data_IF_822645287384
#
_entry.id   IF_822645287384
#
_cell.length_a   1.000
_cell.length_b   1.000
_cell.length_c   1.000
_cell.angle_alpha   90.00
_cell.angle_beta   90.00
_cell.angle_gamma   90.00
#
_symmetry.space_group_name_H-M   'P 1'
#
loop_
_entity.id
_entity.type
_entity.pdbx_description
1 polymer ?
#
# COMPACT_ATOMS: atom_id res chain seq x y z
N UNK A 1 -19.13 -34.50 40.12
CA UNK A 1 -19.77 -33.36 39.60
C UNK A 1 -20.18 -32.68 40.27
N UNK A 2 -19.48 -31.21 40.19
CA UNK A 2 -19.62 -30.00 40.59
C UNK A 2 -18.93 -28.70 39.58
N UNK A 3 -19.78 -28.35 39.01
CA UNK A 3 -19.29 -27.20 38.19
C UNK A 3 -18.92 -26.09 38.65
N UNK A 4 -17.79 -25.41 38.34
CA UNK A 4 -17.51 -23.89 38.68
C UNK A 4 -17.46 -23.28 37.34
N UNK A 5 -18.13 -22.34 36.57
CA UNK A 5 -18.45 -22.10 35.20
C UNK A 5 -17.65 -20.51 36.02
N UNK A 6 -17.00 -20.02 36.05
CA UNK A 6 -16.38 -19.19 35.93
C UNK A 6 -16.43 -17.54 35.07
N UNK A 7 -17.91 -17.06 35.39
CA UNK A 7 -18.66 -16.08 34.56
C UNK A 7 -17.65 -15.26 33.80
N UNK A 8 -17.70 -15.17 32.60
CA UNK A 8 -17.27 -14.48 31.57
C UNK A 8 -17.55 -12.71 31.73
N UNK A 9 -16.51 -11.87 32.04
CA UNK A 9 -17.04 -10.30 31.98
C UNK A 9 -15.57 -9.87 31.50
N UNK A 10 -15.63 -9.89 30.20
CA UNK A 10 -14.49 -8.57 29.12
C UNK A 10 -15.45 -7.72 28.74
N UNK A 11 -15.32 -6.56 29.32
CA UNK A 11 -15.63 -5.41 29.44
C UNK A 11 -16.01 -4.89 27.68
N UNK A 12 -16.90 -4.26 27.53
CA UNK A 12 -17.10 -3.29 26.17
C UNK A 12 -15.88 -2.86 25.20
N UNK A 13 -14.90 -3.36 24.59
CA UNK A 13 -13.87 -2.24 23.67
C UNK A 13 -15.01 -1.71 22.92
N UNK A 14 -15.34 -0.06 23.30
CA UNK A 14 -15.61 0.45 22.33
C UNK A 14 -15.18 0.65 21.07
N UNK A 15 -15.42 0.18 20.04
CA UNK A 15 -15.03 0.86 18.31
C UNK A 15 -14.47 2.06 18.41
N UNK A 16 -12.83 2.64 19.20
CA UNK A 16 -13.03 3.94 18.47
C UNK A 16 -13.07 4.01 17.08
N UNK A 17 -13.46 5.07 16.21
CA UNK A 17 -13.84 4.79 14.88
C UNK A 17 -12.61 5.44 14.44
N UNK A 18 -11.55 5.15 13.87
CA UNK A 18 -10.29 6.09 13.40
C UNK A 18 -10.85 7.10 12.40
N UNK A 19 -11.03 8.39 12.80
CA UNK A 19 -10.83 9.25 11.90
C UNK A 19 -9.54 9.59 11.01
N UNK A 20 -9.38 8.27 10.10
CA UNK A 20 -8.27 8.25 9.13
C UNK A 20 -8.12 9.23 7.55
N UNK A 21 -9.30 8.73 7.45
CA UNK A 21 -9.52 8.68 5.90
C UNK A 21 -8.62 10.08 5.42
N UNK A 22 -8.77 11.67 5.84
CA UNK A 22 -8.06 12.52 5.20
C UNK A 22 -6.59 12.56 5.71
N UNK A 23 -6.04 12.24 6.56
CA UNK A 23 -4.99 12.22 6.79
C UNK A 23 -4.29 11.26 5.96
N UNK A 24 -4.37 10.04 5.66
CA UNK A 24 -4.07 9.06 4.73
C UNK A 24 -3.73 9.81 2.90
N UNK A 25 -4.86 10.76 2.78
CA UNK A 25 -4.74 11.48 1.51
C UNK A 25 -3.73 12.37 1.07
N UNK A 26 -3.46 13.10 2.32
CA UNK A 26 -1.67 13.91 2.11
C UNK A 26 -0.59 13.48 2.42
N UNK A 27 -0.73 12.14 2.80
CA UNK A 27 0.89 11.30 2.80
C UNK A 27 0.59 10.50 1.45
N UNK A 28 -0.91 10.10 0.86
CA UNK A 28 -0.20 9.67 -0.18
C UNK A 28 0.57 10.67 -1.24
N UNK A 29 0.07 11.86 -1.62
CA UNK A 29 -0.01 12.60 -2.45
C UNK A 29 1.55 12.72 -2.46
N UNK A 30 2.38 12.71 -1.07
CA UNK A 30 3.76 13.01 -0.93
C UNK A 30 4.10 11.76 -1.43
N UNK A 31 3.86 9.96 -1.00
CA UNK A 31 4.34 9.08 -1.19
C UNK A 31 4.32 8.62 -3.19
N UNK A 32 3.13 9.27 -3.71
CA UNK A 32 2.98 9.05 -4.91
C UNK A 32 4.29 9.99 -5.62
N UNK A 33 4.52 10.97 -5.45
CA UNK A 33 5.86 12.25 -5.83
C UNK A 33 7.15 10.92 -5.26
N UNK A 34 7.12 10.82 -4.04
CA UNK A 34 8.45 9.97 -4.10
C UNK A 34 8.76 8.75 -4.71
N UNK A 35 7.72 7.98 -5.05
CA UNK A 35 7.66 6.90 -5.84
C UNK A 35 7.96 6.84 -7.14
N UNK A 36 7.16 8.34 -7.70
CA UNK A 36 7.58 8.89 -9.36
C UNK A 36 9.25 9.56 -9.35
N UNK A 37 9.85 9.84 -8.43
CA UNK A 37 11.39 10.08 -8.33
C UNK A 37 12.34 9.03 -7.83
N UNK A 38 11.80 7.41 -7.77
CA UNK A 38 13.18 6.80 -7.52
C UNK A 38 13.00 5.57 -8.04
N UNK A 39 11.62 5.13 -9.27
CA UNK A 39 11.44 4.58 -10.17
C UNK A 39 12.55 4.82 -11.19
N UNK A 40 12.37 3.54 -12.03
CA UNK A 40 13.36 3.15 -13.44
C UNK A 40 12.81 4.23 -14.31
N UNK A 41 14.04 4.84 -14.98
CA UNK A 41 13.32 5.49 -16.42
C UNK A 41 12.61 5.14 -17.13
N UNK A 42 12.79 4.02 -17.51
CA UNK A 42 11.59 3.06 -18.17
C UNK A 42 9.68 3.08 -17.97
N UNK A 43 9.98 3.52 -16.54
CA UNK A 43 8.34 3.12 -15.99
C UNK A 43 7.83 4.59 -15.86
N UNK A 44 8.64 5.87 -15.74
CA UNK A 44 8.73 6.94 -15.93
C UNK A 44 7.25 7.39 -16.89
N UNK A 45 6.73 6.70 -17.62
CA UNK A 45 5.48 7.13 -18.71
C UNK A 45 4.19 6.17 -17.83
N UNK A 46 4.42 5.74 -16.92
CA UNK A 46 3.53 5.01 -16.58
C UNK A 46 2.52 6.41 -15.48
N UNK A 47 0.92 5.96 -15.77
CA UNK A 47 -0.04 6.46 -15.09
C UNK A 47 -0.39 7.03 -13.79
N UNK A 48 0.93 7.06 -12.91
CA UNK A 48 0.68 6.83 -11.78
C UNK A 48 -0.06 8.05 -10.94
N UNK A 49 -0.62 8.79 -11.80
CA UNK A 49 -1.61 9.71 -10.71
C UNK A 49 -2.65 8.83 -10.58
N UNK A 50 -3.46 7.44 -11.62
CA UNK A 50 -4.50 7.11 -11.56
C UNK A 50 -4.50 5.91 -10.52
N UNK A 51 -3.82 5.30 -10.16
CA UNK A 51 -3.06 4.83 -8.64
C UNK A 51 -3.83 5.21 -7.45
N UNK A 52 -4.60 4.07 -7.08
CA UNK A 52 -4.85 4.11 -5.58
C UNK A 52 -3.83 3.96 -4.85
N UNK A 53 -4.56 4.71 -3.70
CA UNK A 53 -3.13 4.99 -2.59
C UNK A 53 -2.43 3.31 -1.94
N UNK A 54 -3.26 2.59 -1.61
CA UNK A 54 -2.94 1.15 -1.81
C UNK A 54 -2.09 0.71 -2.87
N UNK A 55 -2.10 0.91 -4.12
CA UNK A 55 -1.06 0.52 -5.04
C UNK A 55 0.01 1.56 -4.90
N UNK A 56 0.00 2.60 -4.70
CA UNK A 56 1.34 3.78 -4.54
C UNK A 56 1.83 3.33 -3.27
N UNK A 57 1.21 2.79 -2.05
CA UNK A 57 2.29 1.82 -1.42
C UNK A 57 2.89 0.96 -1.62
N UNK A 58 2.30 -0.31 -2.19
CA UNK A 58 2.98 -1.23 -2.68
C UNK A 58 3.98 -0.80 -3.45
N UNK A 59 4.01 -0.21 -4.56
CA UNK A 59 5.68 0.18 -4.85
C UNK A 59 6.21 0.69 -4.42
N UNK A 60 5.84 1.79 -3.37
CA UNK A 60 7.00 2.47 -2.19
C UNK A 60 7.79 1.49 -1.70
N UNK A 61 7.26 0.46 -1.04
CA UNK A 61 7.53 -0.92 -0.64
C UNK A 61 8.88 -1.80 -1.68
N UNK A 62 8.15 -1.80 -3.10
CA UNK A 62 8.86 -2.64 -3.74
C UNK A 62 10.09 -1.60 -4.17
N UNK A 63 9.73 -0.48 -4.28
CA UNK A 63 11.52 0.50 -4.36
C UNK A 63 12.16 0.18 -3.51
N UNK A 64 12.03 0.38 -2.71
CA UNK A 64 12.94 -0.21 -0.95
C UNK A 64 13.29 -1.71 -1.07
N UNK A 65 13.12 -2.18 -1.80
CA UNK A 65 13.10 -3.75 -1.42
C UNK A 65 14.31 -4.16 -2.94
N UNK A 66 14.16 -3.17 -3.58
CA UNK A 66 14.46 -3.12 -5.29
C UNK A 66 15.33 -3.01 -4.84
N UNK A 67 16.40 -2.60 -4.19
CA UNK A 67 18.18 -2.16 -4.35
C UNK A 67 18.95 -3.17 -4.90
N UNK A 68 18.30 -4.67 -4.67
CA UNK A 68 19.05 -6.14 -4.76
C UNK A 68 17.98 -6.81 -6.13
N UNK A 69 17.23 -6.16 -7.21
CA UNK A 69 16.99 -6.33 -7.82
C UNK A 69 17.32 -5.79 -9.50
N UNK A 70 17.42 -6.44 -10.56
CA UNK A 70 17.48 -5.65 -11.41
C UNK A 70 16.73 -4.70 -12.04
N UNK A 71 16.69 -3.62 -13.06
CA UNK A 71 16.24 -2.99 -13.36
C UNK A 71 15.16 -3.86 -13.98
N UNK A 72 15.29 -4.68 -14.67
CA UNK A 72 14.42 -5.55 -15.51
C UNK A 72 13.19 -5.87 -14.86
N UNK A 73 14.09 -6.41 -13.70
CA UNK A 73 12.84 -7.24 -13.07
C UNK A 73 12.18 -6.31 -12.07
N UNK A 74 12.89 -5.25 -11.54
CA UNK A 74 12.20 -4.44 -10.97
C UNK A 74 10.93 -3.60 -11.97
N UNK A 75 11.36 -3.30 -12.97
CA UNK A 75 10.33 -2.40 -14.08
C UNK A 75 9.31 -3.70 -14.47
N UNK A 76 9.27 -4.73 -14.26
CA UNK A 76 7.93 -6.10 -14.54
C UNK A 76 7.34 -5.86 -13.22
N UNK A 77 8.12 -5.74 -12.45
CA UNK A 77 6.78 -5.88 -10.72
C UNK A 77 6.09 -4.45 -10.93
N UNK A 78 6.59 -3.25 -11.04
CA UNK A 78 6.00 -2.21 -11.27
C UNK A 78 4.68 -2.18 -12.17
N UNK A 79 4.93 -2.44 -13.52
CA UNK A 79 3.86 -2.84 -14.82
C UNK A 79 2.54 -3.48 -13.82
N UNK A 80 3.83 -4.90 -13.50
CA UNK A 80 2.16 -5.85 -12.54
C UNK A 80 1.41 -4.98 -11.95
N UNK A 81 1.55 -4.33 -10.69
CA UNK A 81 0.77 -3.20 -10.22
C UNK A 81 -0.19 -2.40 -11.06
N UNK A 82 0.46 -2.09 -12.27
CA UNK A 82 -0.28 -1.22 -12.93
C UNK A 82 -1.51 -2.02 -13.79
N UNK A 83 -1.39 -3.11 -14.37
CA UNK A 83 -1.98 -4.03 -15.03
C UNK A 83 -2.74 -4.85 -13.80
N UNK A 84 -2.60 -4.95 -12.59
CA UNK A 84 -3.56 -5.21 -11.80
C UNK A 84 -4.79 -4.20 -11.50
N UNK A 85 -4.13 -2.92 -11.33
CA UNK A 85 -5.37 -1.77 -11.32
C UNK A 85 -5.93 -0.98 -12.19
N UNK A 86 -5.67 -2.52 -13.48
CA UNK A 86 -6.60 -2.18 -14.89
C UNK A 86 -5.93 -0.81 -16.10
N UNK A 87 -4.52 -0.21 -15.16
CA UNK A 87 -4.39 0.98 -15.81
C UNK A 87 -3.39 0.48 -17.09
N UNK A 88 -2.89 -0.84 -17.76
CA UNK A 88 -2.09 -0.91 -18.96
C UNK A 88 -1.99 -2.27 -18.97
N UNK A 89 -2.03 -2.76 -20.37
CA UNK A 89 -2.46 -4.34 -21.00
C UNK A 89 -1.66 -5.38 -20.64
#
# INVERSE_FOLDING_TARGET
>A
MRSLILTLSLALALPLMPTMATADSHSCNQLRQNVVNHVPPVSHNLPYGALSCAAISELHLLLIRGGSYSNHYLTQQIEAVFRREGLIR
#
